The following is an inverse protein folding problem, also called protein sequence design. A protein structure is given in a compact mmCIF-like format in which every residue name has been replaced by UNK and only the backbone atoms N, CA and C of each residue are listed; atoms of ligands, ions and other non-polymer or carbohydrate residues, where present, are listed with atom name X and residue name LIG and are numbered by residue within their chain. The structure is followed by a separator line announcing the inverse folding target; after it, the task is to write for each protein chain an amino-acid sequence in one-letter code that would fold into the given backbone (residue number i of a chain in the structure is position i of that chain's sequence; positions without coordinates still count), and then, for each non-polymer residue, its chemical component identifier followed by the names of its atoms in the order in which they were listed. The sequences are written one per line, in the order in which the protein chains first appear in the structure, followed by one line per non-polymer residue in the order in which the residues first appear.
data_IF_208828951341
#
_entry.id   IF_208828951341
#
_cell.length_a   1.000
_cell.length_b   1.000
_cell.length_c   1.000
_cell.angle_alpha   90.00
_cell.angle_beta   90.00
_cell.angle_gamma   90.00
#
_symmetry.space_group_name_H-M   'P 1'
#
loop_
_entity.id
_entity.type
_entity.pdbx_description
1 polymer ?
#
# COMPACT_ATOMS: atom_id res chain seq x y z
N UNK A 1 9.82 -1.09 12.27
CA UNK A 1 9.54 -0.67 10.97
C UNK A 1 10.58 0.52 10.75
N UNK A 2 11.37 0.09 8.93
CA UNK A 2 11.81 1.17 8.91
C UNK A 2 10.72 1.78 7.75
N UNK A 3 10.81 3.33 8.04
CA UNK A 3 10.29 4.11 6.65
C UNK A 3 11.15 4.91 5.70
N UNK A 4 10.54 4.23 4.63
CA UNK A 4 10.95 4.58 3.11
C UNK A 4 9.99 5.87 2.62
N UNK A 5 10.48 6.37 2.33
CA UNK A 5 10.00 7.78 1.69
C UNK A 5 10.23 8.21 0.34
N UNK A 6 9.26 8.39 -0.54
CA UNK A 6 9.59 8.70 -1.81
C UNK A 6 9.56 9.77 -2.57
N UNK A 7 10.25 10.23 -2.47
CA UNK A 7 10.28 11.88 -3.42
C UNK A 7 9.69 11.91 -4.69
N UNK A 8 8.79 10.93 -5.22
CA UNK A 8 8.38 10.72 -6.14
C UNK A 8 6.84 10.21 -6.17
N UNK A 9 6.54 10.16 -7.14
CA UNK A 9 4.74 9.55 -7.20
C UNK A 9 4.86 8.56 -8.62
N UNK A 10 3.98 7.47 -8.35
CA UNK A 10 3.76 6.70 -9.29
C UNK A 10 2.40 6.56 -10.19
N UNK A 11 2.63 6.00 -10.98
CA UNK A 11 0.71 5.57 -11.50
C UNK A 11 0.13 4.47 -11.39
N UNK A 12 1.37 3.08 -10.76
CA UNK A 12 0.90 2.16 -10.22
C UNK A 12 1.67 1.67 -9.33
N UNK A 13 1.29 1.41 -8.04
CA UNK A 13 1.23 0.71 -6.58
C UNK A 13 0.71 -1.05 -6.74
N UNK A 14 1.97 -1.88 -6.67
CA UNK A 14 1.30 -3.48 -6.29
C UNK A 14 1.73 -3.80 -5.03
N UNK A 15 0.66 -3.99 -4.17
CA UNK A 15 1.04 -4.72 -2.95
C UNK A 15 0.68 -6.68 -3.23
N UNK A 16 1.81 -7.38 -3.63
CA UNK A 16 1.67 -8.84 -4.42
C UNK A 16 1.67 -9.61 -2.95
N UNK A 17 1.56 -11.14 -3.64
CA UNK A 17 1.22 -12.00 -2.98
C UNK A 17 0.67 -11.91 -1.63
N UNK A 18 -0.56 -11.47 -1.38
CA UNK A 18 -1.29 -11.23 -0.38
C UNK A 18 -0.48 -10.76 1.26
N UNK A 19 0.10 -9.77 0.56
CA UNK A 19 1.47 -8.91 1.87
C UNK A 19 0.36 -8.16 2.59
N UNK A 20 -0.54 -7.88 2.13
CA UNK A 20 -1.58 -6.71 2.96
C UNK A 20 -2.13 -7.69 4.24
N UNK A 21 -2.15 -9.08 4.04
CA UNK A 21 -2.67 -9.78 5.47
C UNK A 21 -1.56 -9.84 6.46
N UNK A 22 -0.24 -9.92 6.04
CA UNK A 22 0.82 -10.19 7.12
C UNK A 22 0.91 -8.81 7.80
N UNK A 23 0.12 -7.57 7.36
CA UNK A 23 0.24 -6.07 8.18
C UNK A 23 -0.59 -6.76 9.19
N UNK A 24 -0.11 -6.59 10.83
CA UNK A 24 -1.60 -6.95 11.69
C UNK A 24 -2.12 -6.05 12.45
N UNK A 25 -3.34 -5.79 12.51
CA UNK A 25 -3.18 -4.70 13.42
C UNK A 25 -4.00 -3.69 12.35
N UNK A 26 -5.81 -2.92 12.72
CA UNK A 26 -6.10 -2.37 11.73
C UNK A 26 -5.29 -0.70 11.67
N UNK A 27 -4.98 -0.21 12.79
CA UNK A 27 -3.96 0.79 12.70
C UNK A 27 -2.66 1.12 11.51
N UNK A 28 -2.27 -0.68 11.40
CA UNK A 28 -0.68 -0.62 10.65
C UNK A 28 -1.37 -0.62 9.37
N UNK A 29 -2.74 -1.48 9.07
CA UNK A 29 -3.10 -1.64 7.94
C UNK A 29 -3.46 -0.04 6.98
N UNK A 30 -4.14 0.45 8.11
CA UNK A 30 -4.44 2.06 8.06
C UNK A 30 -3.35 2.88 7.34
N UNK A 31 -2.33 2.32 8.40
CA UNK A 31 -0.86 3.52 7.35
C UNK A 31 -0.84 2.91 6.45
N UNK A 32 -0.18 2.00 6.15
CA UNK A 32 -0.24 1.32 5.08
C UNK A 32 -1.15 1.64 3.75
N UNK A 33 -2.31 1.50 3.67
CA UNK A 33 -3.21 1.95 2.75
C UNK A 33 -3.00 3.76 2.42
N UNK A 34 -2.48 4.18 3.63
CA UNK A 34 -2.42 6.13 3.52
C UNK A 34 -0.76 6.33 3.19
N UNK A 35 0.26 5.37 3.24
CA UNK A 35 1.39 5.37 2.42
C UNK A 35 1.41 5.06 0.82
N UNK A 36 0.51 3.86 0.79
CA UNK A 36 0.64 3.97 -0.98
C UNK A 36 -0.50 4.79 -1.36
N UNK A 37 -1.63 5.88 -0.59
CA UNK A 37 -1.79 6.36 -1.31
C UNK A 37 -1.05 8.08 -1.60
N UNK A 38 -0.20 8.35 -0.75
CA UNK A 38 0.22 9.40 -0.62
C UNK A 38 1.65 9.31 -2.05
N UNK A 39 1.86 8.15 -2.27
CA UNK A 39 2.59 7.89 -3.47
C UNK A 39 2.70 7.90 -4.66
N UNK A 40 0.84 7.59 -4.84
CA UNK A 40 0.32 7.85 -6.17
C UNK A 40 -0.30 9.21 -6.82
N UNK A 41 -0.06 9.26 -8.13
CA UNK A 41 -0.29 10.33 -8.81
C UNK A 41 -2.07 10.30 -9.02
N UNK A 42 -2.45 11.72 -9.13
CA UNK A 42 -3.94 11.97 -9.34
C UNK A 42 -4.17 11.02 -10.00
N UNK A 43 -5.63 9.76 -9.97
CA UNK A 43 -6.09 8.64 -11.07
C UNK A 43 -5.00 7.78 -10.78
N UNK A 44 -4.14 7.60 -10.45
CA UNK A 44 -3.13 6.68 -9.96
C UNK A 44 -3.85 5.53 -9.41
N UNK A 45 -2.93 4.10 -10.14
CA UNK A 45 -4.20 2.36 -9.98
C UNK A 45 -3.08 2.12 -8.68
N UNK A 46 -3.54 1.47 -7.95
CA UNK A 46 -3.23 0.21 -6.61
C UNK A 46 -4.03 -1.12 -6.65
N UNK A 47 -3.26 -1.72 -6.83
CA UNK A 47 -3.31 -3.09 -7.12
C UNK A 47 -2.93 -4.17 -5.23
N UNK A 48 -4.00 -4.34 -4.94
CA UNK A 48 -3.83 -5.24 -3.74
C UNK A 48 -4.69 -6.54 -3.98
N UNK A 49 -3.23 -7.60 -3.80
CA UNK A 49 -3.58 -9.41 -3.79
C UNK A 49 -4.44 -9.26 -2.52
N UNK A 50 -5.95 -10.12 -1.77
CA UNK A 50 -6.31 -10.20 -0.60
C UNK A 50 -6.70 -12.01 -0.97
N UNK A 51 -6.84 -12.22 0.14
CA UNK A 51 -7.22 -13.94 0.33
C UNK A 51 -8.75 -13.50 0.21
N UNK A 52 -9.28 -14.60 -0.67
CA UNK A 52 -10.95 -15.12 -0.92
C UNK A 52 -11.35 -15.08 0.47
N UNK A 53 -11.88 -15.14 1.31
CA UNK A 53 -12.68 -15.57 2.45
C UNK A 53 -13.64 -16.91 2.46
#
# INVERSE_FOLDING_TARGET
MCQLSLSTQFELTILPFQAFMEIIGEENQRAALAAVFECLVPGGRFICTLHNP
#
